data_IF_392008513421
#
_entry.id   IF_392008513421
#
_cell.length_a   1.000
_cell.length_b   1.000
_cell.length_c   1.000
_cell.angle_alpha   90.00
_cell.angle_beta   90.00
_cell.angle_gamma   90.00
#
_symmetry.space_group_name_H-M   'P 1'
#
loop_
_entity.id
_entity.type
_entity.pdbx_description
1 polymer ?
#
# COMPACT_ATOMS: atom_id res chain seq x y z
N UNK A 1 17.33 12.96 4.88
CA UNK A 1 16.57 12.03 5.12
C UNK A 1 15.07 11.80 5.47
N UNK A 2 13.68 12.33 5.86
CA UNK A 2 12.69 12.51 6.56
C UNK A 2 12.40 11.29 6.90
N UNK A 3 12.75 10.69 8.11
CA UNK A 3 12.02 9.64 8.84
C UNK A 3 10.35 8.94 8.27
N UNK A 4 10.44 8.15 7.87
CA UNK A 4 8.82 7.90 7.70
C UNK A 4 8.17 6.99 9.27
N UNK A 5 7.12 8.08 9.92
CA UNK A 5 7.24 7.74 10.97
C UNK A 5 5.78 7.15 11.05
N UNK A 6 4.66 6.45 11.75
CA UNK A 6 3.57 5.68 11.77
C UNK A 6 2.53 6.95 11.60
N UNK A 7 1.23 7.17 11.48
CA UNK A 7 0.35 7.58 11.91
C UNK A 7 -0.67 7.22 12.79
N UNK A 8 -1.01 7.35 13.90
CA UNK A 8 -1.81 6.68 14.63
C UNK A 8 -3.14 7.94 14.55
N UNK A 9 -4.40 6.78 14.67
CA UNK A 9 -5.76 7.38 14.81
C UNK A 9 -6.53 6.52 15.75
N UNK A 10 -7.63 7.16 16.03
CA UNK A 10 -8.76 6.54 17.11
C UNK A 10 -8.68 4.65 16.76
N UNK A 11 -8.73 4.44 15.03
CA UNK A 11 -9.03 3.12 14.93
C UNK A 11 -8.04 2.59 14.15
N UNK A 12 -7.21 3.19 13.47
CA UNK A 12 -6.31 2.50 12.39
C UNK A 12 -4.92 3.27 12.65
N UNK A 13 -4.17 2.92 12.26
CA UNK A 13 -2.33 2.88 12.46
C UNK A 13 -2.51 3.24 10.58
N UNK A 14 -1.92 3.92 10.06
CA UNK A 14 -1.02 4.37 8.72
C UNK A 14 0.52 4.10 9.02
N UNK A 15 1.01 3.04 8.56
CA UNK A 15 2.03 2.99 8.38
C UNK A 15 2.99 2.75 7.20
N UNK A 16 4.17 2.35 6.92
CA UNK A 16 5.57 1.80 5.84
C UNK A 16 5.14 0.68 5.45
N UNK A 17 5.09 0.47 4.51
CA UNK A 17 4.11 -0.86 3.48
C UNK A 17 6.02 -1.57 3.96
N UNK A 18 5.81 -2.91 4.27
CA UNK A 18 6.92 -4.02 4.26
C UNK A 18 6.66 -4.92 3.68
N UNK A 19 7.81 -5.76 3.36
CA UNK A 19 7.30 -7.12 2.67
C UNK A 19 6.75 -8.07 2.89
N UNK A 20 6.15 -7.76 4.09
CA UNK A 20 5.31 -8.69 4.65
C UNK A 20 3.74 -8.41 4.27
N UNK A 21 3.78 -7.20 3.65
CA UNK A 21 2.60 -6.64 3.12
C UNK A 21 1.99 -7.89 1.94
N UNK A 22 3.06 -7.94 1.16
CA UNK A 22 2.55 -8.45 -0.20
C UNK A 22 1.36 -9.54 -0.13
N UNK A 23 1.12 -10.55 0.62
CA UNK A 23 0.12 -11.30 0.89
C UNK A 23 -1.27 -10.73 0.95
N UNK A 24 -1.46 -9.86 1.36
CA UNK A 24 -2.25 -8.82 1.38
C UNK A 24 -2.75 -8.04 0.36
N UNK A 25 -2.03 -7.47 -0.21
CA UNK A 25 -1.80 -6.75 -1.22
C UNK A 25 -2.68 -7.78 -2.65
N UNK A 26 -1.57 -8.64 -2.79
CA UNK A 26 -1.82 -9.68 -3.49
C UNK A 26 -3.37 -9.87 -3.68
N UNK A 27 -4.10 -10.55 -2.30
CA UNK A 27 -5.55 -11.05 -2.12
C UNK A 27 -6.32 -9.78 -2.47
N UNK A 28 -5.82 -8.39 -2.39
CA UNK A 28 -6.93 -7.48 -2.04
C UNK A 28 -7.08 -7.19 -3.89
N UNK A 29 -5.75 -6.73 -4.36
CA UNK A 29 -5.99 -6.53 -6.07
C UNK A 29 -6.44 -7.35 -6.93
N UNK A 30 -6.08 -8.67 -6.50
CA UNK A 30 -7.49 -9.50 -7.12
C UNK A 30 -8.68 -10.27 -7.11
N UNK A 31 -9.01 -8.74 -6.07
CA UNK A 31 -10.59 -8.56 -6.00
C UNK A 31 -11.38 -7.84 -7.10
N UNK A 32 -11.99 -9.01 -7.90
CA UNK A 32 -12.34 -7.98 -9.01
C UNK A 32 -13.64 -6.58 -8.65
N UNK A 33 -13.97 -6.64 -7.88
CA UNK A 33 -14.75 -5.62 -6.99
C UNK A 33 -14.00 -3.90 -6.89
N UNK A 34 -12.60 -4.47 -6.20
CA UNK A 34 -11.75 -3.57 -6.26
C UNK A 34 -11.03 -3.06 -6.75
N UNK A 35 -10.27 -3.87 -7.74
CA UNK A 35 -9.47 -3.70 -9.20
C UNK A 35 -10.03 -3.42 -10.06
N UNK A 36 -11.20 -3.52 -10.83
CA UNK A 36 -12.13 -2.54 -11.80
C UNK A 36 -11.99 -1.05 -11.55
N UNK A 37 -12.13 -0.91 -11.03
CA UNK A 37 -11.91 0.75 -10.53
C UNK A 37 -10.10 1.33 -10.37
N UNK A 38 -9.14 0.72 -10.77
CA UNK A 38 -7.95 0.53 -10.81
C UNK A 38 -7.06 0.81 -11.88
N UNK A 39 -7.17 1.41 -12.81
CA UNK A 39 -6.41 1.57 -14.35
C UNK A 39 -5.09 1.00 -14.17
N UNK A 40 -4.19 1.12 -13.02
CA UNK A 40 -2.56 1.01 -13.31
C UNK A 40 -2.38 -0.73 -12.94
N UNK A 41 -3.16 -1.36 -12.36
CA UNK A 41 -3.02 -2.42 -11.65
C UNK A 41 -3.36 -3.62 -12.61
N UNK A 42 -2.38 -4.26 -12.79
CA UNK A 42 -2.37 -5.60 -14.13
C UNK A 42 -3.30 -6.64 -13.18
N UNK A 43 -3.79 -7.00 -14.30
CA UNK A 43 -4.69 -8.49 -14.13
C UNK A 43 -4.09 -9.77 -14.56
N UNK A 44 -3.88 -10.55 -13.75
CA UNK A 44 -3.59 -10.99 -12.61
C UNK A 44 -2.77 -10.23 -12.01
N UNK A 45 -2.77 -9.53 -10.60
CA UNK A 45 -1.55 -8.99 -9.68
C UNK A 45 -1.22 -10.50 -9.31
N UNK A 46 0.14 -10.35 -9.09
CA UNK A 46 1.01 -11.34 -8.41
C UNK A 46 2.00 -10.75 -7.73
N UNK A 47 3.12 -11.56 -6.66
CA UNK A 47 4.07 -10.99 -5.73
C UNK A 47 5.05 -10.09 -6.54
N UNK A 48 5.24 -10.56 -7.41
CA UNK A 48 6.33 -9.65 -8.58
C UNK A 48 5.66 -7.65 -8.57
N UNK A 49 4.27 -7.69 -8.80
CA UNK A 49 3.42 -6.87 -8.96
C UNK A 49 3.60 -5.99 -7.56
N UNK A 50 3.53 -6.45 -6.33
CA UNK A 50 3.70 -6.13 -5.04
C UNK A 50 5.18 -5.62 -4.85
N UNK A 51 6.12 -6.19 -4.95
CA UNK A 51 7.22 -5.84 -4.79
C UNK A 51 7.73 -4.42 -5.46
N UNK A 52 7.01 -4.86 -7.06
CA UNK A 52 7.68 -3.48 -7.99
C UNK A 52 6.79 -1.79 -7.08
N UNK A 53 5.58 -2.09 -6.60
CA UNK A 53 4.79 -1.09 -6.21
C UNK A 53 5.46 -0.74 -4.74
N UNK A 54 6.30 -1.76 -3.85
CA UNK A 54 6.99 -1.28 -2.89
C UNK A 54 8.10 -0.93 -3.26
N UNK A 55 8.77 -1.19 -3.97
CA UNK A 55 10.02 -0.22 -4.61
C UNK A 55 9.75 0.74 -4.90
N UNK A 56 8.84 0.83 -5.85
CA UNK A 56 8.53 2.28 -6.55
C UNK A 56 7.89 2.86 -5.03
N UNK A 57 7.44 2.51 -3.92
CA UNK A 57 6.90 3.60 -3.14
C UNK A 57 8.28 4.05 -2.10
N UNK A 58 9.19 3.34 -2.22
CA UNK A 58 10.66 3.27 -1.49
C UNK A 58 11.50 4.51 -2.06
N UNK A 59 11.62 5.01 -3.01
CA UNK A 59 12.09 6.08 -3.66
C UNK A 59 11.24 7.55 -3.41
N UNK A 60 9.92 7.42 -2.99
CA UNK A 60 9.34 8.47 -3.59
C UNK A 60 9.17 9.14 -2.46
N UNK A 61 8.09 10.69 -1.93
CA UNK A 61 8.44 11.53 -0.87
C UNK A 61 7.39 10.61 0.43
N UNK A 62 8.04 11.40 1.40
CA UNK A 62 7.43 10.94 2.64
C UNK A 62 5.93 10.55 2.78
N UNK A 63 4.94 10.68 1.96
CA UNK A 63 3.72 10.89 1.86
C UNK A 63 3.12 10.09 0.97
N UNK A 64 3.95 9.59 0.10
CA UNK A 64 3.32 8.81 -1.62
C UNK A 64 3.01 7.13 -1.08
N UNK A 65 2.93 6.94 0.37
CA UNK A 65 2.37 5.26 0.45
C UNK A 65 2.14 5.14 1.37
N UNK A 66 1.22 4.93 2.46
CA UNK A 66 0.72 4.00 3.85
C UNK A 66 -0.23 3.08 3.92
N UNK A 67 0.41 1.71 4.07
CA UNK A 67 -0.47 1.00 4.55
C UNK A 67 -1.12 1.12 5.82
N UNK A 68 -2.57 1.05 5.34
CA UNK A 68 -4.04 1.13 6.64
C UNK A 68 -4.11 -0.09 6.86
N UNK A 69 -3.64 -0.52 8.56
CA UNK A 69 -3.62 -1.06 9.22
C UNK A 69 -4.65 -1.24 10.55
N UNK A 70 -5.44 -2.26 10.93
CA UNK A 70 -6.38 -2.03 12.20
C UNK A 70 -5.34 -2.82 13.33
N UNK A 71 -4.98 -2.21 15.03
CA UNK A 71 -3.93 -2.66 15.62
C UNK A 71 -2.97 -3.45 15.21
N UNK A 72 -1.86 -2.94 14.33
CA UNK A 72 -0.91 -3.24 13.54
C UNK A 72 -1.25 -4.84 12.49
N UNK A 73 -2.25 -5.31 12.32
CA UNK A 73 -2.95 -6.63 11.35
C UNK A 73 -2.44 -6.29 9.99
N UNK A 74 -3.19 -7.31 9.44
CA UNK A 74 -2.80 -7.13 7.46
C UNK A 74 -2.93 -5.97 7.28
N UNK A 75 -2.76 -5.39 6.53
CA UNK A 75 -2.94 -4.51 5.59
C UNK A 75 -4.45 -4.41 4.59
N UNK A 76 -5.19 -3.46 4.95
CA UNK A 76 -6.55 -2.92 4.20
C UNK A 76 -6.38 -2.43 3.31
N UNK A 77 -5.49 -1.84 2.90
CA UNK A 77 -5.57 -0.69 2.07
C UNK A 77 -4.35 0.06 1.78
N UNK A 78 -3.89 1.04 1.27
CA UNK A 78 -2.94 1.77 0.63
C UNK A 78 -3.53 3.30 0.31
N UNK A 79 -2.92 4.30 1.56
CA UNK A 79 -3.53 5.49 0.95
C UNK A 79 -1.79 6.38 1.03
N UNK A 80 -1.95 7.56 -0.20
CA UNK A 80 -0.80 8.57 -0.38
C UNK A 80 -1.27 9.46 -0.76
N UNK A 81 -0.51 10.56 -0.39
CA UNK A 81 -0.60 12.13 -0.90
C UNK A 81 1.02 12.31 -1.47
N UNK A 82 0.69 12.23 -3.00
CA UNK A 82 1.88 13.03 -3.75
C UNK A 82 1.14 14.39 -4.53
N UNK A 83 2.18 14.81 -4.92
CA UNK A 83 2.14 15.60 -6.23
C UNK A 83 1.92 15.42 -7.42
N UNK A 84 2.12 14.00 -7.83
CA UNK A 84 1.93 13.47 -9.26
C UNK A 84 1.61 12.15 -8.87
N UNK A 85 0.05 12.49 -9.53
CA UNK A 85 -0.48 11.28 -10.16
C UNK A 85 -0.26 9.94 -10.96
#
# INVERSE_FOLDING_TARGET
MRTRTALHTERLVLRPLTPGDIPALVAGLNDYDVSKWLTVVPSPYGPADAEAFLDHLSVRGGYDGYGITRDGGPVMGVVGISDSL
#
